data_IF_672764565890
#
_entry.id   IF_672764565890
#
_cell.length_a   1.000
_cell.length_b   1.000
_cell.length_c   1.000
_cell.angle_alpha   90.00
_cell.angle_beta   90.00
_cell.angle_gamma   90.00
#
_symmetry.space_group_name_H-M   'P 1'
#
loop_
_entity.id
_entity.type
_entity.pdbx_description
1 polymer ?
#
# COMPACT_ATOMS: atom_id res chain seq x y z
N UNK A 1 -8.09 16.56 -3.36
CA UNK A 1 -8.68 16.33 -4.38
C UNK A 1 -8.27 16.80 -5.66
N UNK A 2 -7.30 16.12 -6.21
CA UNK A 2 -6.87 16.26 -7.69
C UNK A 2 -6.99 15.50 -8.61
N UNK A 3 -7.91 16.13 -9.48
CA UNK A 3 -8.55 14.84 -10.03
C UNK A 3 -7.65 15.34 -11.86
N UNK A 4 -6.76 13.90 -12.17
CA UNK A 4 -6.70 14.13 -13.72
C UNK A 4 -7.33 14.27 -14.52
N UNK A 5 -8.24 14.79 -15.31
CA UNK A 5 -9.25 14.30 -16.29
C UNK A 5 -8.52 13.83 -17.98
N UNK A 6 -9.09 12.85 -18.23
CA UNK A 6 -9.22 12.61 -19.44
C UNK A 6 -10.18 12.30 -20.40
N UNK A 7 -10.36 12.44 -21.70
CA UNK A 7 -12.00 12.77 -22.16
C UNK A 7 -12.54 11.16 -22.64
N UNK A 8 -13.85 11.54 -22.75
CA UNK A 8 -14.56 10.56 -23.59
C UNK A 8 -14.34 10.16 -24.98
N UNK A 9 -14.53 8.93 -25.69
CA UNK A 9 -15.63 8.84 -26.88
C UNK A 9 -16.22 7.39 -26.61
N UNK A 10 -17.10 7.49 -27.82
CA UNK A 10 -18.05 5.83 -27.67
C UNK A 10 -18.65 6.41 -29.09
N UNK A 11 -19.13 5.56 -29.74
CA UNK A 11 -19.77 4.41 -29.63
C UNK A 11 -20.51 2.93 -30.65
N UNK A 12 -19.97 1.69 -30.19
CA UNK A 12 -20.29 0.45 -30.74
C UNK A 12 -21.45 0.72 -31.51
N UNK A 13 -22.14 -0.40 -33.08
CA UNK A 13 -22.77 -1.41 -32.27
C UNK A 13 -22.38 -2.63 -33.27
N UNK A 14 -22.78 -4.17 -33.13
CA UNK A 14 -23.35 -5.02 -33.84
C UNK A 14 -23.19 -5.70 -34.87
N UNK A 15 -23.69 -7.04 -34.70
CA UNK A 15 -23.13 -7.83 -35.75
C UNK A 15 -24.20 -8.88 -36.70
N UNK A 16 -24.60 -9.76 -37.54
CA UNK A 16 -25.05 -10.75 -37.40
C UNK A 16 -24.16 -12.05 -37.62
N UNK A 17 -25.17 -13.32 -37.28
CA UNK A 17 -24.75 -14.56 -36.98
C UNK A 17 -24.54 -15.38 -38.29
N UNK A 18 -23.99 -16.80 -38.10
CA UNK A 18 -24.46 -17.86 -37.24
C UNK A 18 -23.74 -19.23 -37.55
N UNK A 19 -22.85 -20.28 -36.64
CA UNK A 19 -22.75 -21.52 -36.85
C UNK A 19 -23.26 -21.78 -35.11
N UNK A 20 -23.51 -23.03 -34.86
CA UNK A 20 -23.47 -23.78 -33.92
C UNK A 20 -22.28 -24.87 -33.55
N UNK A 21 -22.17 -25.19 -32.14
CA UNK A 21 -20.22 -25.33 -31.34
C UNK A 21 -20.82 -27.03 -31.73
N UNK A 22 -19.56 -27.63 -31.54
CA UNK A 22 -19.42 -28.76 -31.35
C UNK A 22 -19.20 -29.35 -30.22
N UNK A 23 -19.28 -30.51 -29.30
CA UNK A 23 -19.60 -30.66 -27.93
C UNK A 23 -17.94 -29.90 -27.28
N UNK A 24 -17.93 -29.29 -25.76
CA UNK A 24 -17.10 -28.56 -25.61
C UNK A 24 -16.11 -29.21 -25.22
N UNK A 25 -14.80 -28.76 -24.59
CA UNK A 25 -13.94 -29.71 -23.81
C UNK A 25 -14.03 -29.47 -22.31
N UNK A 26 -14.07 -30.83 -21.60
CA UNK A 26 -14.18 -31.24 -20.06
C UNK A 26 -13.45 -29.80 -19.10
N UNK A 27 -14.57 -29.42 -18.36
CA UNK A 27 -14.33 -28.23 -17.30
C UNK A 27 -12.60 -28.72 -16.74
N UNK A 28 -11.59 -27.50 -17.25
CA UNK A 28 -10.39 -27.89 -16.95
C UNK A 28 -10.57 -27.12 -15.18
N UNK A 29 -9.53 -27.52 -14.30
CA UNK A 29 -9.53 -27.11 -13.22
C UNK A 29 -9.56 -25.40 -13.53
N UNK A 30 -10.25 -24.57 -12.09
CA UNK A 30 -10.44 -23.19 -12.41
C UNK A 30 -8.97 -22.61 -12.86
N UNK A 31 -8.67 -22.05 -13.89
CA UNK A 31 -7.46 -21.35 -14.12
C UNK A 31 -7.28 -20.31 -13.25
N UNK A 32 -6.23 -20.46 -12.16
CA UNK A 32 -5.37 -19.75 -11.21
C UNK A 32 -6.10 -17.89 -11.64
N UNK A 33 -6.68 -17.73 -10.54
CA UNK A 33 -7.31 -16.00 -10.76
C UNK A 33 -5.79 -15.14 -10.61
N UNK A 34 -5.50 -14.08 -11.57
CA UNK A 34 -4.37 -13.87 -11.13
C UNK A 34 -4.36 -13.07 -10.13
N UNK A 35 -3.28 -13.47 -9.14
CA UNK A 35 -3.62 -12.35 -7.83
C UNK A 35 -2.88 -10.45 -8.55
N UNK A 36 -4.30 -10.21 -8.29
CA UNK A 36 -3.76 -8.56 -8.04
C UNK A 36 -2.55 -8.18 -7.89
N UNK A 37 -1.92 -7.07 -8.56
CA UNK A 37 -0.45 -7.20 -8.41
C UNK A 37 -0.89 -6.14 -6.98
N UNK A 38 0.29 -6.23 -6.13
CA UNK A 38 0.33 -5.25 -4.82
C UNK A 38 0.15 -4.00 -4.83
N UNK A 39 -0.11 -3.47 -4.07
CA UNK A 39 -0.55 -1.75 -3.92
C UNK A 39 1.04 -1.54 -4.33
N UNK A 40 2.23 -2.07 -3.68
CA UNK A 40 3.58 -1.39 -3.92
C UNK A 40 4.08 -1.63 -5.64
N UNK A 41 3.40 -2.61 -6.40
CA UNK A 41 3.49 -2.79 -7.68
C UNK A 41 2.56 -2.27 -8.58
N UNK A 42 1.57 -1.81 -8.28
CA UNK A 42 0.44 -0.67 -9.00
C UNK A 42 1.01 0.64 -8.99
N UNK A 43 1.65 0.97 -7.40
CA UNK A 43 2.38 2.36 -7.15
C UNK A 43 3.43 2.56 -8.18
N UNK A 44 4.59 1.76 -7.89
CA UNK A 44 5.88 1.46 -8.66
C UNK A 44 5.76 1.53 -10.46
N UNK A 45 4.71 0.94 -10.98
CA UNK A 45 4.18 1.37 -12.38
C UNK A 45 3.62 3.07 -12.53
N UNK A 46 2.72 3.32 -11.67
CA UNK A 46 2.00 4.92 -12.02
C UNK A 46 3.49 5.04 -12.00
N UNK A 47 4.13 5.71 -10.83
CA UNK A 47 5.86 6.16 -11.46
C UNK A 47 6.87 6.15 -11.69
N UNK A 48 6.55 4.75 -12.34
CA UNK A 48 7.86 4.88 -13.52
C UNK A 48 6.66 5.28 -15.33
N UNK A 49 5.57 5.40 -15.17
CA UNK A 49 4.91 5.39 -16.26
C UNK A 49 4.63 6.95 -16.55
N UNK A 50 4.84 7.78 -14.79
CA UNK A 50 4.73 9.28 -14.90
C UNK A 50 6.13 9.76 -14.91
N UNK A 51 7.05 8.81 -14.67
CA UNK A 51 8.28 9.58 -14.71
C UNK A 51 9.04 10.12 -13.45
N UNK A 52 8.07 9.76 -12.35
CA UNK A 52 8.48 10.31 -10.85
C UNK A 52 9.61 9.26 -9.87
N UNK A 53 10.21 9.87 -9.22
CA UNK A 53 10.98 9.38 -8.14
C UNK A 53 10.68 7.51 -8.07
N UNK A 54 11.61 6.70 -8.33
CA UNK A 54 11.78 5.35 -7.86
C UNK A 54 13.46 5.22 -6.91
N UNK A 55 13.73 5.04 -5.70
CA UNK A 55 14.48 4.54 -5.51
C UNK A 55 14.75 2.63 -5.53
N UNK A 56 15.70 2.29 -5.57
CA UNK A 56 15.44 0.63 -5.08
C UNK A 56 16.42 0.12 -4.06
N UNK A 57 16.78 0.88 -3.26
CA UNK A 57 17.34 0.75 -1.85
C UNK A 57 17.04 2.33 -1.04
N UNK A 58 16.62 1.34 0.66
CA UNK A 58 16.36 3.32 1.74
C UNK A 58 17.65 4.34 1.27
N UNK A 59 16.89 5.56 0.50
CA UNK A 59 17.82 6.50 0.92
C UNK A 59 16.95 7.88 1.72
N UNK A 60 18.18 9.02 2.04
CA UNK A 60 17.36 10.02 2.72
C UNK A 60 17.25 10.97 1.27
N UNK A 61 16.79 11.36 1.26
CA UNK A 61 16.07 12.47 -0.18
C UNK A 61 16.08 14.07 0.67
N UNK A 62 16.14 15.10 -0.72
CA UNK A 62 16.06 16.27 0.17
C UNK A 62 15.03 16.97 0.90
N UNK A 63 15.38 17.69 2.02
CA UNK A 63 14.57 18.24 2.73
C UNK A 63 13.21 18.58 2.03
N UNK A 64 13.28 19.46 0.80
CA UNK A 64 12.64 19.85 -0.32
C UNK A 64 11.01 18.63 0.00
N UNK A 65 11.92 17.69 -0.95
CA UNK A 65 11.29 16.12 -1.56
C UNK A 65 10.85 15.73 -0.27
N UNK A 66 11.18 15.91 0.93
CA UNK A 66 10.63 15.18 2.17
C UNK A 66 9.41 15.69 2.86
N UNK A 67 9.53 17.20 2.47
CA UNK A 67 8.40 17.94 3.08
C UNK A 67 7.55 17.98 2.42
N UNK A 68 7.30 18.10 0.49
CA UNK A 68 6.30 17.56 -0.13
C UNK A 68 5.94 16.55 -0.25
N UNK A 69 6.19 15.27 -0.20
CA UNK A 69 5.97 14.01 0.55
C UNK A 69 5.18 14.39 1.73
N UNK A 70 5.60 14.67 2.41
CA UNK A 70 4.40 14.83 3.92
C UNK A 70 3.02 15.48 3.71
N UNK A 71 3.39 16.64 3.10
CA UNK A 71 2.23 17.61 2.73
C UNK A 71 1.02 16.47 1.49
N UNK A 72 1.58 15.81 0.73
CA UNK A 72 0.82 15.24 0.33
C UNK A 72 -0.01 13.94 1.21
N UNK A 73 0.83 13.56 1.94
CA UNK A 73 0.15 12.05 3.32
C UNK A 73 -1.29 13.39 4.25
N UNK A 74 -0.19 14.49 4.64
CA UNK A 74 -1.30 15.37 5.69
C UNK A 74 -3.03 15.45 4.84
N UNK A 75 -2.79 15.93 3.43
CA UNK A 75 -3.59 16.41 2.71
C UNK A 75 -4.76 15.00 2.93
N UNK A 76 -4.93 13.33 1.95
CA UNK A 76 -4.69 12.27 1.97
C UNK A 76 -5.50 12.07 3.44
N UNK A 77 -4.77 12.07 4.06
CA UNK A 77 -5.36 11.84 5.76
C UNK A 77 -6.88 13.06 6.35
N UNK A 78 -6.50 14.30 5.92
CA UNK A 78 -7.53 14.85 6.36
C UNK A 78 -9.19 14.63 5.40
N UNK A 79 -8.50 14.33 4.01
CA UNK A 79 -9.80 14.07 3.21
C UNK A 79 -10.43 12.72 3.84
N UNK A 80 -9.90 11.69 4.37
CA UNK A 80 -10.04 10.64 5.23
C UNK A 80 -10.79 10.50 6.71
N UNK A 81 -10.54 11.89 7.40
CA UNK A 81 -10.87 12.62 8.19
C UNK A 81 -12.45 13.24 8.23
N UNK A 82 -12.64 13.48 6.97
CA UNK A 82 -13.81 14.49 6.85
C UNK A 82 -14.55 13.46 6.79
N UNK A 83 -14.99 12.00 5.54
CA UNK A 83 -15.56 11.03 5.63
C UNK A 83 -15.86 10.24 6.49
N UNK A 84 -15.02 10.17 7.19
CA UNK A 84 -15.24 8.96 8.17
C UNK A 84 -16.13 8.72 9.38
N UNK A 85 -17.14 9.60 9.61
CA UNK A 85 -17.99 9.90 10.58
C UNK A 85 -19.35 9.77 10.05
N UNK A 86 -19.55 10.19 8.96
CA UNK A 86 -20.92 10.59 8.17
C UNK A 86 -20.69 10.11 7.20
N UNK A 87 -19.55 10.28 6.09
CA UNK A 87 -19.73 10.09 4.52
C UNK A 87 -20.11 8.57 4.25
N UNK A 88 -20.40 8.13 2.89
CA UNK A 88 -20.46 7.07 2.74
C UNK A 88 -19.74 5.94 2.34
N UNK A 89 -19.93 4.77 2.48
CA UNK A 89 -18.65 3.67 2.86
C UNK A 89 -17.78 3.55 1.05
N UNK A 90 -18.56 3.85 0.28
CA UNK A 90 -17.43 4.17 -1.07
C UNK A 90 -16.53 5.52 -1.09
N UNK A 91 -17.03 6.58 -0.23
CA UNK A 91 -16.03 8.25 -0.26
C UNK A 91 -14.82 7.13 0.44
N UNK A 92 -15.49 7.12 1.74
CA UNK A 92 -14.30 6.17 2.77
C UNK A 92 -13.25 5.19 2.17
N UNK A 93 -13.90 4.57 1.32
CA UNK A 93 -12.84 3.43 1.01
C UNK A 93 -12.11 3.54 0.23
N UNK A 94 -12.49 5.30 -0.64
CA UNK A 94 -11.75 5.55 -1.31
C UNK A 94 -10.66 6.79 -1.09
N UNK A 95 -10.87 7.45 -0.01
CA UNK A 95 -9.90 8.04 0.72
C UNK A 95 -9.31 7.48 1.38
N UNK A 96 -9.12 6.09 2.24
CA UNK A 96 -7.98 4.97 2.63
C UNK A 96 -7.82 4.76 1.58
N UNK A 97 -7.99 4.53 0.12
CA UNK A 97 -7.11 3.86 -0.53
C UNK A 97 -6.05 5.01 -1.20
N UNK A 98 -6.16 6.21 -1.69
CA UNK A 98 -5.36 7.74 -1.51
C UNK A 98 -4.43 7.55 -0.57
N UNK A 99 -4.84 7.55 0.56
CA UNK A 99 -3.71 7.42 1.60
C UNK A 99 -2.75 5.81 1.79
N UNK A 100 -3.36 5.14 1.06
CA UNK A 100 -2.17 4.12 0.99
C UNK A 100 -1.76 4.26 -0.30
N UNK A 101 -2.03 5.09 -1.29
CA UNK A 101 -1.67 5.36 -2.23
C UNK A 101 -0.48 6.01 -2.28
N UNK A 102 -0.48 7.04 -1.75
CA UNK A 102 0.54 8.33 -1.53
C UNK A 102 1.47 7.77 -0.81
N UNK A 103 0.94 6.75 0.58
CA UNK A 103 2.31 5.98 1.36
C UNK A 103 3.04 5.31 1.03
N UNK A 104 2.61 4.30 -0.29
CA UNK A 104 3.63 3.49 -0.88
C UNK A 104 4.40 4.37 -2.45
N UNK A 105 4.05 5.45 -2.43
CA UNK A 105 4.34 6.80 -3.57
C UNK A 105 5.35 6.67 -2.72
N UNK A 106 5.25 7.22 -1.36
CA UNK A 106 6.61 7.94 -0.47
C UNK A 106 7.42 6.85 0.24
N UNK A 107 7.22 5.87 0.37
CA UNK A 107 8.10 4.52 0.22
C UNK A 107 8.85 4.43 -0.82
N UNK A 108 8.15 4.17 -2.00
CA UNK A 108 9.01 4.25 -3.21
C UNK A 108 10.45 5.77 -3.22
N UNK A 109 10.17 6.37 -3.07
CA UNK A 109 10.82 7.71 -3.45
C UNK A 109 11.81 7.93 -2.05
N UNK A 110 11.68 7.16 -1.16
CA UNK A 110 12.87 6.73 -0.03
C UNK A 110 12.93 5.44 -0.44
N UNK A 111 12.78 4.80 -1.42
CA UNK A 111 13.55 3.46 -1.74
C UNK A 111 13.57 2.18 -0.79
N UNK A 112 12.14 2.30 -0.31
CA UNK A 112 11.85 1.68 1.35
C UNK A 112 10.93 0.47 0.91
N UNK A 113 11.05 -0.79 0.87
CA UNK A 113 10.46 -1.74 0.77
C UNK A 113 9.42 -1.87 1.93
N UNK A 114 8.02 -1.14 1.99
CA UNK A 114 7.37 -0.69 2.91
C UNK A 114 6.65 -2.42 3.22
N UNK A 115 6.66 -3.06 2.28
CA UNK A 115 5.51 -4.26 2.32
C UNK A 115 6.56 -4.96 3.33
N UNK A 116 7.98 -4.93 3.48
CA UNK A 116 8.48 -5.81 4.26
C UNK A 116 8.94 -5.16 5.60
N UNK A 117 8.88 -3.63 5.66
CA UNK A 117 8.23 -2.74 7.30
C UNK A 117 6.82 -3.36 7.40
N UNK A 118 5.81 -2.73 6.77
CA UNK A 118 4.29 -3.51 7.53
C UNK A 118 4.43 -5.11 7.95
N UNK A 119 5.48 -6.01 7.31
CA UNK A 119 5.35 -7.28 7.86
C UNK A 119 6.08 -7.72 9.40
N UNK A 120 7.07 -6.79 9.68
CA UNK A 120 7.47 -6.55 10.93
C UNK A 120 6.91 -5.78 11.87
N UNK A 121 6.21 -4.74 11.44
CA UNK A 121 5.57 -4.22 12.62
C UNK A 121 4.49 -5.35 12.50
N UNK A 122 3.72 -6.14 11.91
CA UNK A 122 2.40 -7.33 12.09
C UNK A 122 3.31 -8.13 12.75
N UNK A 123 4.05 -8.92 12.27
CA UNK A 123 5.42 -10.00 13.21
C UNK A 123 4.91 -9.13 14.61
N UNK A 124 5.95 -8.14 15.30
CA UNK A 124 5.61 -7.32 16.43
C UNK A 124 4.59 -7.53 17.62
N UNK A 125 3.28 -7.25 16.29
CA UNK A 125 1.76 -6.67 17.06
C UNK A 125 1.36 -7.94 17.15
N UNK A 126 1.70 -9.12 16.03
CA UNK A 126 1.05 -11.00 17.14
C UNK A 126 1.85 -11.47 18.17
N UNK A 127 2.96 -10.83 18.39
CA UNK A 127 3.84 -11.28 19.57
C UNK A 127 2.95 -10.38 21.17
N UNK A 128 1.64 -9.88 20.85
CA UNK A 128 0.94 -9.27 21.82
C UNK A 128 -0.22 -10.53 22.45
N UNK A 129 -0.55 -11.17 21.65
CA UNK A 129 -0.90 -12.36 21.91
C UNK A 129 -0.50 -13.49 22.64
N UNK A 130 -1.62 -13.82 24.26
CA UNK A 130 -1.23 -14.69 24.92
C UNK A 130 -1.07 -16.22 24.29
N UNK A 131 -0.57 -17.17 25.30
CA UNK A 131 -0.79 -18.36 24.93
C UNK A 131 -1.80 -19.07 24.53
N UNK A 132 -2.80 -18.74 24.29
CA UNK A 132 -4.74 -18.54 24.41
C UNK A 132 -5.31 -17.85 23.34
N UNK A 133 -4.27 -16.92 22.76
CA UNK A 133 -4.81 -16.02 21.64
C UNK A 133 -5.65 -14.93 21.98
N UNK A 134 -5.56 -14.61 23.21
CA UNK A 134 -6.00 -13.58 23.61
C UNK A 134 -5.25 -12.49 24.29
N UNK A 135 -5.16 -11.17 24.27
CA UNK A 135 -4.96 -9.99 24.09
C UNK A 135 -4.88 -9.23 25.77
N UNK A 136 -3.68 -8.79 26.89
CA UNK A 136 -4.03 -8.26 27.65
C UNK A 136 -4.64 -7.20 27.60
N UNK A 137 -5.78 -7.20 27.96
CA UNK A 137 -6.04 -5.20 27.93
C UNK A 137 -6.14 -4.35 29.33
N UNK A 138 -5.87 -3.43 29.51
CA UNK A 138 -6.04 -2.03 30.69
C UNK A 138 -8.05 -2.14 30.55
N UNK A 139 -8.01 -1.45 31.64
CA UNK A 139 -9.78 -0.91 31.95
C UNK A 139 -9.75 -0.14 30.84
N UNK A 140 -9.28 0.75 30.15
CA UNK A 140 -9.28 1.34 29.07
C UNK A 140 -9.16 1.23 27.36
N UNK A 141 -9.69 -0.69 27.25
CA UNK A 141 -9.51 -0.91 25.99
C UNK A 141 -7.93 -1.12 25.71
N UNK A 142 -7.07 -0.25 26.35
CA UNK A 142 -5.87 -0.43 25.51
C UNK A 142 -4.93 -1.63 25.82
N UNK A 143 -4.22 -2.27 24.30
CA UNK A 143 -3.44 -3.81 24.32
C UNK A 143 -2.19 -3.68 25.42
N UNK A 144 -2.42 -4.22 26.39
CA UNK A 144 -1.02 -4.38 27.15
C UNK A 144 0.12 -4.94 26.41
N UNK A 145 1.29 -4.80 26.77
CA UNK A 145 2.51 -5.53 26.02
C UNK A 145 2.59 -7.34 27.16
N UNK A 146 2.36 -8.18 26.48
CA UNK A 146 2.29 -10.02 27.47
C UNK A 146 3.78 -9.78 27.84
N UNK A 147 4.11 -10.61 28.11
CA UNK A 147 5.60 -11.73 28.81
C UNK A 147 6.37 -12.03 27.37
N UNK A 148 5.28 -12.59 26.37
CA UNK A 148 6.66 -12.79 25.19
C UNK A 148 6.21 -11.29 24.11
N UNK A 149 5.80 -10.42 24.83
CA UNK A 149 6.04 -9.23 23.45
C UNK A 149 7.42 -9.26 22.72
N UNK A 150 7.53 -8.87 21.66
CA UNK A 150 8.98 -8.49 21.14
C UNK A 150 8.43 -7.02 19.90
N UNK A 151 9.41 -6.17 20.19
CA UNK A 151 9.27 -4.46 19.48
C UNK A 151 10.00 -5.32 18.18
N UNK A 152 9.33 -4.92 16.94
CA UNK A 152 9.83 -4.56 15.93
C UNK A 152 11.11 -4.16 15.38
N UNK A 153 11.60 -5.05 14.77
CA UNK A 153 13.09 -4.26 14.39
C UNK A 153 13.01 -3.94 12.69
N UNK A 154 12.59 -2.53 13.00
CA UNK A 154 12.42 -1.67 11.40
C UNK A 154 13.88 -0.83 11.33
N UNK A 155 14.89 -1.16 11.88
CA UNK A 155 15.72 -1.05 11.76
C UNK A 155 16.58 -1.99 10.84
N UNK A 156 16.41 -3.13 11.49
CA UNK A 156 17.27 -4.32 10.72
C UNK A 156 16.50 -4.31 9.31
N UNK A 157 15.39 -4.44 9.49
CA UNK A 157 14.54 -4.62 8.14
C UNK A 157 15.28 -3.50 7.10
N UNK A 158 15.35 -2.22 7.62
CA UNK A 158 15.77 -1.29 6.37
C UNK A 158 17.90 -1.39 6.29
N UNK A 159 18.26 -2.38 7.22
CA UNK A 159 20.04 -2.54 7.16
C UNK A 159 19.36 -3.93 6.39
N UNK A 160 18.62 -4.67 6.48
CA UNK A 160 18.70 -5.65 5.46
C UNK A 160 18.55 -5.19 3.88
N UNK A 161 17.27 -4.07 3.49
CA UNK A 161 17.27 -3.20 2.36
C UNK A 161 18.74 -2.52 1.69
N UNK A 162 19.74 -2.35 2.42
CA UNK A 162 20.85 -1.86 2.07
C UNK A 162 21.29 -0.80 2.97
N UNK A 163 20.06 -0.07 3.89
CA UNK A 163 20.11 1.09 4.37
C UNK A 163 21.46 1.28 5.35
N UNK A 164 22.36 2.22 5.10
CA UNK A 164 23.25 2.24 6.15
C UNK A 164 23.52 3.71 6.75
N UNK A 165 23.06 3.86 8.20
CA UNK A 165 22.83 5.30 9.08
C UNK A 165 24.43 6.02 8.74
N UNK A 166 24.09 7.43 8.64
CA UNK A 166 25.31 8.06 8.65
C UNK A 166 26.15 8.02 7.03
N UNK A 167 25.18 7.41 6.06
CA UNK A 167 26.22 7.23 4.54
C UNK A 167 25.43 8.22 3.73
N UNK A 168 25.88 9.34 4.08
CA UNK A 168 25.31 10.67 3.72
C UNK A 168 26.40 11.26 2.38
N UNK A 169 26.03 11.66 1.66
CA UNK A 169 26.13 12.05 0.05
C UNK A 169 28.06 12.01 -0.41
N UNK A 170 28.52 10.52 -0.83
CA UNK A 170 29.59 11.13 -1.33
C UNK A 170 29.58 12.24 -2.53
N UNK A 171 29.81 13.06 -3.02
CA UNK A 171 29.69 13.80 -3.77
C UNK A 171 29.07 14.00 -5.30
#
# INVERSE_FOLDING_TARGET
MAVVTVGHMSSTPASPATAAPAPGPTPGSPAAVPRPASPAALVREFHRAFGLDVRDAPTQVSAELAAHRGELLAEEAAEVAEVSVTGPLDRLAHELADVVYVAYGTALVHGIDLDAVIAEIHRSNMTKLGPDGQVARRADGKVLKGEHYEAPDVAAVLRRQGWRPGGGTAA
#
